data_IF_402049437502
#
_entry.id   IF_402049437502
#
_cell.length_a   1.000
_cell.length_b   1.000
_cell.length_c   1.000
_cell.angle_alpha   90.00
_cell.angle_beta   90.00
_cell.angle_gamma   90.00
#
_symmetry.space_group_name_H-M   'P 1'
#
loop_
_entity.id
_entity.type
_entity.pdbx_description
1 polymer ?
#
# COMPACT_ATOMS: atom_id res chain seq x y z
N UNK A 1 -30.69 5.67 -37.80
CA UNK A 1 -29.07 6.97 -37.73
C UNK A 1 -28.37 6.39 -39.25
N UNK A 2 -28.05 7.39 -40.35
CA UNK A 2 -27.13 7.28 -41.48
C UNK A 2 -25.49 6.63 -40.76
N UNK A 3 -25.29 5.80 -41.73
CA UNK A 3 -24.17 4.45 -42.00
C UNK A 3 -22.90 5.65 -41.47
N UNK A 4 -22.42 6.70 -41.96
CA UNK A 4 -21.87 7.38 -41.42
C UNK A 4 -22.00 8.31 -39.73
N UNK A 5 -22.06 8.40 -38.98
CA UNK A 5 -22.64 8.80 -37.98
C UNK A 5 -22.72 7.98 -37.01
N UNK A 6 -22.01 6.11 -37.37
CA UNK A 6 -22.01 5.30 -36.06
C UNK A 6 -23.62 4.98 -35.94
N UNK A 7 -24.09 4.11 -36.72
CA UNK A 7 -25.42 3.39 -36.85
C UNK A 7 -25.14 2.82 -35.72
N UNK A 8 -26.28 2.11 -35.15
CA UNK A 8 -27.08 1.35 -33.97
C UNK A 8 -26.13 -0.01 -34.39
N UNK A 9 -24.58 -0.36 -33.45
CA UNK A 9 -23.95 -1.47 -33.92
C UNK A 9 -24.89 -2.28 -32.87
N UNK A 10 -26.01 -3.14 -33.26
CA UNK A 10 -26.55 -4.33 -32.69
C UNK A 10 -25.28 -5.31 -31.83
N UNK A 11 -25.23 -5.19 -30.48
CA UNK A 11 -24.15 -6.21 -30.07
C UNK A 11 -23.96 -7.74 -30.64
N UNK A 12 -23.14 -8.21 -30.97
CA UNK A 12 -22.78 -9.46 -31.57
C UNK A 12 -23.71 -10.84 -30.26
N UNK A 13 -24.23 -11.71 -30.46
CA UNK A 13 -24.15 -12.62 -29.57
C UNK A 13 -23.14 -13.07 -29.33
N UNK A 14 -22.69 -12.86 -27.51
CA UNK A 14 -21.85 -13.15 -27.22
C UNK A 14 -21.86 -14.47 -26.69
N UNK A 15 -20.72 -15.20 -27.26
CA UNK A 15 -20.19 -16.77 -27.32
C UNK A 15 -20.35 -17.51 -26.15
N UNK A 16 -21.24 -17.91 -25.03
CA UNK A 16 -20.81 -17.91 -23.38
C UNK A 16 -20.26 -19.15 -23.62
N UNK A 17 -19.26 -19.87 -24.64
CA UNK A 17 -18.58 -21.07 -24.73
C UNK A 17 -17.12 -20.24 -24.13
N UNK A 18 -16.48 -18.96 -24.61
CA UNK A 18 -15.89 -18.46 -24.95
C UNK A 18 -15.54 -17.02 -23.56
N UNK A 19 -16.97 -17.18 -23.19
CA UNK A 19 -16.73 -16.53 -21.82
C UNK A 19 -16.45 -17.39 -20.49
N UNK A 20 -15.28 -17.14 -20.36
CA UNK A 20 -14.14 -17.56 -19.29
C UNK A 20 -14.75 -16.46 -18.32
N UNK A 21 -15.87 -16.79 -17.24
CA UNK A 21 -16.29 -15.69 -16.14
C UNK A 21 -15.34 -16.09 -15.45
N UNK A 22 -14.19 -14.75 -14.64
CA UNK A 22 -12.99 -15.27 -14.18
C UNK A 22 -13.36 -15.84 -12.91
N UNK A 23 -14.00 -17.08 -12.58
CA UNK A 23 -13.86 -17.73 -11.32
C UNK A 23 -12.52 -18.11 -11.09
N UNK A 24 -11.91 -17.16 -10.34
CA UNK A 24 -10.99 -17.40 -9.44
C UNK A 24 -11.15 -17.42 -8.17
N UNK A 25 -10.94 -18.98 -7.81
CA UNK A 25 -10.96 -19.46 -6.70
C UNK A 25 -10.14 -18.68 -5.64
N UNK A 26 -10.13 -17.40 -5.10
CA UNK A 26 -8.92 -17.00 -4.39
C UNK A 26 -9.32 -17.56 -3.28
N UNK A 27 -8.34 -17.93 -2.06
CA UNK A 27 -7.98 -18.53 -1.53
C UNK A 27 -8.54 -17.19 0.25
N UNK A 28 -9.64 -17.20 0.57
CA UNK A 28 -10.28 -16.71 1.67
C UNK A 28 -9.21 -15.76 2.68
N UNK A 29 -7.63 -16.42 2.12
CA UNK A 29 -7.24 -16.25 3.37
C UNK A 29 -6.32 -14.71 3.03
N UNK A 30 -6.38 -14.80 1.52
CA UNK A 30 -6.04 -13.87 0.97
C UNK A 30 -6.73 -13.04 0.73
N UNK A 31 -7.62 -12.80 0.39
CA UNK A 31 -8.56 -11.87 0.28
C UNK A 31 -8.99 -11.10 1.42
N UNK A 32 -8.92 -11.40 2.70
CA UNK A 32 -8.73 -10.99 4.21
C UNK A 32 -7.31 -10.53 4.41
N UNK A 33 -6.21 -10.99 3.71
CA UNK A 33 -5.07 -9.99 3.75
C UNK A 33 -5.21 -8.29 3.24
N UNK A 34 -5.74 -8.96 1.69
CA UNK A 34 -5.32 -7.77 0.92
C UNK A 34 -6.37 -6.56 1.03
N UNK A 35 -7.83 -7.07 1.47
CA UNK A 35 -8.86 -6.12 2.23
C UNK A 35 -8.36 -5.26 3.22
N UNK A 36 -7.90 -6.46 4.40
CA UNK A 36 -6.82 -5.61 5.62
C UNK A 36 -5.92 -4.74 5.22
N UNK A 37 -4.77 -4.31 4.33
CA UNK A 37 -4.24 -3.78 4.03
C UNK A 37 -4.61 -2.79 3.35
N UNK A 38 -5.94 -2.78 2.41
CA UNK A 38 -6.26 -1.79 1.59
C UNK A 38 -7.22 -1.30 2.55
N UNK A 39 -8.21 -1.64 3.70
CA UNK A 39 -8.40 -1.11 4.28
C UNK A 39 -7.44 0.19 5.81
N UNK A 40 -6.28 -0.44 5.53
CA UNK A 40 -5.15 0.33 6.44
C UNK A 40 -4.69 1.51 5.39
N UNK A 41 -4.20 1.12 3.77
CA UNK A 41 -3.92 2.05 3.26
C UNK A 41 -5.01 3.22 2.95
N UNK A 42 -6.08 3.13 2.85
CA UNK A 42 -7.03 3.94 2.71
C UNK A 42 -7.16 4.65 3.94
N UNK A 43 -6.97 3.94 5.63
CA UNK A 43 -7.24 5.03 6.53
C UNK A 43 -5.90 5.98 6.39
N UNK A 44 -5.01 5.66 5.85
CA UNK A 44 -3.64 6.73 5.68
C UNK A 44 -3.15 7.34 4.69
N UNK A 45 -4.01 6.83 3.54
CA UNK A 45 -4.37 8.26 2.12
C UNK A 45 -5.27 9.30 2.95
N UNK A 46 -6.42 8.88 3.66
CA UNK A 46 -7.14 9.59 3.93
C UNK A 46 -6.81 10.55 4.98
N UNK A 47 -5.72 10.46 5.99
CA UNK A 47 -5.22 11.10 6.82
C UNK A 47 -4.15 11.95 6.13
N UNK A 48 -3.54 11.11 4.99
CA UNK A 48 -2.85 12.22 4.34
C UNK A 48 -3.57 13.24 3.16
N UNK A 49 -4.44 12.82 2.86
CA UNK A 49 -5.40 14.01 1.68
C UNK A 49 -6.16 15.12 2.57
N UNK A 50 -6.04 14.85 4.22
CA UNK A 50 -6.96 15.61 4.88
C UNK A 50 -6.09 16.47 6.12
N UNK A 51 -5.21 16.00 5.86
CA UNK A 51 -3.95 16.37 6.92
C UNK A 51 -2.66 17.20 6.00
N UNK A 52 -2.76 17.10 4.66
CA UNK A 52 -1.39 17.54 3.46
C UNK A 52 -1.19 19.14 3.65
N UNK A 53 -2.18 19.89 4.35
CA UNK A 53 -1.52 21.61 4.25
C UNK A 53 -1.13 21.48 5.93
N UNK A 54 -1.40 20.62 6.78
CA UNK A 54 -0.13 20.84 8.12
C UNK A 54 0.45 20.03 8.11
N UNK A 55 0.99 18.86 7.07
CA UNK A 55 2.23 18.04 6.97
C UNK A 55 2.75 19.43 5.89
N UNK A 56 2.77 20.69 6.83
CA UNK A 56 3.78 21.80 6.71
C UNK A 56 5.46 21.50 7.03
N UNK A 57 6.47 21.84 6.44
CA UNK A 57 7.49 21.41 6.67
C UNK A 57 8.11 22.19 8.12
N UNK A 58 7.16 22.22 9.08
CA UNK A 58 7.46 22.67 10.47
C UNK A 58 7.36 21.28 11.12
N UNK A 59 6.22 20.32 11.10
CA UNK A 59 6.71 19.27 11.86
C UNK A 59 7.18 18.16 11.77
N UNK A 60 7.79 17.61 10.31
CA UNK A 60 8.94 16.89 10.31
C UNK A 60 10.07 17.94 9.39
N UNK A 61 11.14 18.45 10.41
CA UNK A 61 12.23 19.22 9.82
C UNK A 61 13.33 18.41 8.81
N UNK A 62 13.13 17.25 9.45
CA UNK A 62 13.97 16.33 9.24
C UNK A 62 13.79 15.89 7.57
N UNK A 63 12.60 15.77 6.97
CA UNK A 63 11.68 15.06 5.59
C UNK A 63 12.42 16.68 4.59
N UNK A 64 12.19 17.54 4.66
CA UNK A 64 12.53 18.63 4.67
C UNK A 64 13.82 18.87 4.08
N UNK A 65 14.69 18.64 4.98
CA UNK A 65 16.20 18.20 4.47
C UNK A 65 16.59 17.45 3.47
N UNK A 66 16.57 16.23 3.50
CA UNK A 66 16.18 15.20 2.70
C UNK A 66 15.60 15.07 1.39
N UNK A 67 14.44 15.25 1.57
CA UNK A 67 13.44 15.14 0.36
C UNK A 67 13.42 16.18 -0.01
N UNK A 68 13.41 16.80 -1.21
CA UNK A 68 12.88 18.24 -1.60
C UNK A 68 11.29 18.36 -1.89
N UNK A 69 10.44 17.53 -2.02
CA UNK A 69 9.34 17.38 -2.30
C UNK A 69 8.36 16.08 -1.31
N UNK A 70 8.40 16.33 0.01
CA UNK A 70 8.05 15.22 0.72
C UNK A 70 6.03 14.53 0.43
N UNK A 71 5.55 15.91 -0.01
CA UNK A 71 4.18 15.29 -0.55
C UNK A 71 4.23 14.15 -1.99
N UNK A 72 5.10 14.65 -2.52
CA UNK A 72 5.00 13.62 -3.81
C UNK A 72 5.62 12.26 -3.66
N UNK A 73 6.59 12.32 -2.20
CA UNK A 73 7.38 11.06 -2.11
C UNK A 73 5.70 10.21 -1.43
N UNK A 74 4.97 10.81 -0.44
CA UNK A 74 4.14 9.73 0.40
C UNK A 74 3.01 9.56 -0.93
N UNK A 75 2.65 10.31 -1.57
CA UNK A 75 1.52 9.85 -2.54
C UNK A 75 2.30 8.80 -3.67
N UNK A 76 3.36 8.83 -3.90
CA UNK A 76 3.83 7.33 -4.76
C UNK A 76 4.13 6.12 -3.71
N UNK A 77 4.20 6.49 -2.69
CA UNK A 77 4.43 5.25 -1.66
C UNK A 77 2.59 4.74 -1.86
N UNK A 78 1.98 5.58 -2.08
CA UNK A 78 0.51 4.77 -1.40
C UNK A 78 0.08 4.35 -2.95
N UNK A 79 0.60 4.66 -4.12
CA UNK A 79 0.81 5.02 -5.48
C UNK A 79 1.25 3.18 -5.88
N UNK A 80 2.55 3.04 -5.26
CA UNK A 80 3.28 1.64 -5.28
C UNK A 80 2.27 0.71 -4.41
N UNK A 81 1.81 1.25 -3.26
CA UNK A 81 0.89 0.23 -2.41
C UNK A 81 -0.36 -0.08 -3.23
N UNK A 82 -0.93 0.48 -3.63
CA UNK A 82 -1.87 0.18 -4.52
C UNK A 82 -2.59 -0.61 -5.92
N UNK A 83 -0.57 -0.44 -6.63
CA UNK A 83 -0.55 -1.34 -7.86
C UNK A 83 -0.38 -2.57 -6.51
N UNK A 84 0.72 -2.46 -5.85
CA UNK A 84 1.21 -4.12 -5.22
C UNK A 84 0.00 -4.85 -4.80
N UNK A 85 -0.71 -3.88 -4.22
CA UNK A 85 -2.06 -4.97 -3.85
C UNK A 85 -3.52 -5.25 -4.98
N UNK A 86 -3.13 -4.47 -6.38
CA UNK A 86 -3.92 -5.01 -7.49
C UNK A 86 -3.28 -6.37 -7.75
N UNK A 87 -1.60 -6.14 -8.13
CA UNK A 87 -0.72 -7.50 -8.79
C UNK A 87 -1.09 -8.89 -7.94
N UNK A 88 -1.34 -8.93 -6.32
CA UNK A 88 -1.38 -9.99 -5.13
C UNK A 88 -2.82 -10.33 -5.92
N UNK A 89 -3.83 -9.52 -6.06
CA UNK A 89 -5.09 -10.20 -6.65
C UNK A 89 -5.26 -10.80 -7.90
N UNK A 90 -4.58 -10.42 -8.90
CA UNK A 90 -3.82 -11.32 -9.73
C UNK A 90 -2.91 -12.09 -9.40
N UNK A 91 -2.64 -12.47 -8.53
CA UNK A 91 -1.73 -14.39 -8.24
C UNK A 91 -0.59 -13.91 -9.12
N UNK A 92 0.10 -13.03 -9.59
CA UNK A 92 1.38 -12.70 -10.11
C UNK A 92 2.55 -13.38 -9.64
N UNK A 93 3.40 -13.99 -9.93
CA UNK A 93 4.62 -14.58 -8.71
C UNK A 93 5.65 -13.23 -8.69
N UNK A 94 5.67 -12.02 -9.34
CA UNK A 94 6.30 -11.31 -9.61
C UNK A 94 5.51 -10.10 -8.09
N UNK A 95 4.63 -10.28 -8.18
CA UNK A 95 3.70 -10.04 -6.96
C UNK A 95 4.46 -9.65 -5.31
N UNK A 96 5.57 -11.02 -5.51
CA UNK A 96 5.73 -11.68 -3.91
C UNK A 96 7.57 -10.79 -4.03
N UNK A 97 7.73 -11.06 -5.01
CA UNK A 97 9.27 -9.77 -5.09
C UNK A 97 9.11 -8.07 -4.68
N UNK A 98 7.44 -7.85 -5.31
CA UNK A 98 8.13 -6.46 -5.24
C UNK A 98 6.88 -6.42 -3.46
N UNK A 99 6.41 -7.25 -2.79
CA UNK A 99 6.21 -7.45 -1.84
C UNK A 99 7.94 -7.45 -0.68
N UNK A 100 8.46 -8.05 -1.27
CA UNK A 100 9.74 -8.16 -0.02
C UNK A 100 10.43 -6.92 -0.55
N UNK A 101 10.38 -6.66 -1.98
CA UNK A 101 11.39 -5.01 -1.45
C UNK A 101 10.50 -4.32 -1.15
N UNK A 102 9.38 -4.46 -1.03
CA UNK A 102 8.49 -2.84 -0.30
C UNK A 102 8.38 -3.23 0.86
N UNK A 103 8.79 -4.58 1.51
CA UNK A 103 9.74 -4.48 3.00
C UNK A 103 10.37 -4.31 3.57
N UNK A 104 11.66 -4.52 2.47
CA UNK A 104 12.98 -4.01 2.87
C UNK A 104 13.35 -2.61 3.10
N UNK A 105 12.28 -2.18 1.96
CA UNK A 105 12.11 -0.20 1.60
C UNK A 105 11.47 0.19 3.09
N UNK A 106 10.43 -0.40 3.62
CA UNK A 106 9.67 0.08 4.51
C UNK A 106 10.80 -0.34 6.24
N UNK A 107 10.94 -1.42 6.37
CA UNK A 107 12.05 -1.50 7.83
C UNK A 107 13.49 -0.70 7.53
N UNK A 108 14.21 -0.50 6.16
CA UNK A 108 15.14 0.38 6.28
C UNK A 108 14.76 2.01 6.14
N UNK A 109 13.43 2.55 5.65
CA UNK A 109 12.90 3.55 5.91
C UNK A 109 12.82 4.20 7.32
N UNK A 110 11.97 3.01 8.36
CA UNK A 110 11.93 3.21 9.64
C UNK A 110 13.20 2.77 10.65
N UNK A 111 13.92 1.95 10.19
CA UNK A 111 15.62 1.75 11.23
C UNK A 111 16.54 3.51 10.88
N UNK A 112 16.16 3.75 9.67
CA UNK A 112 16.77 5.31 9.32
C UNK A 112 15.81 6.86 10.05
N UNK A 113 14.86 6.79 10.56
CA UNK A 113 13.47 7.39 10.63
C UNK A 113 14.41 7.12 12.59
N UNK A 114 14.13 5.94 12.94
CA UNK A 114 14.45 5.47 14.33
C UNK A 114 16.14 6.44 14.91
N UNK A 115 17.15 6.04 13.79
CA UNK A 115 18.35 6.13 14.28
C UNK A 115 18.53 7.83 14.09
N UNK A 116 17.66 8.18 13.11
CA UNK A 116 18.34 10.35 13.05
C UNK A 116 17.21 11.09 13.89
N UNK A 117 16.15 10.42 14.52
CA UNK A 117 14.64 11.11 14.83
C UNK A 117 14.47 10.79 16.72
N UNK A 118 15.30 9.96 16.83
CA UNK A 118 14.94 9.03 18.28
C UNK A 118 15.42 10.47 19.11
N UNK A 119 17.13 10.60 18.63
CA UNK A 119 17.52 11.14 19.71
C UNK A 119 17.17 12.51 19.98
N UNK A 120 16.18 13.37 19.04
CA UNK A 120 15.52 15.08 19.34
C UNK A 120 14.05 14.29 19.28
N UNK A 121 13.63 13.98 19.61
CA UNK A 121 12.05 13.38 19.82
C UNK A 121 11.91 12.86 21.55
N UNK A 122 13.14 11.89 21.52
CA UNK A 122 13.22 11.55 23.16
C UNK A 122 13.46 12.68 24.11
N UNK A 123 14.16 13.92 23.87
CA UNK A 123 14.13 14.82 24.68
C UNK A 123 12.57 16.07 25.24
N UNK A 124 11.75 15.28 24.77
CA UNK A 124 10.31 15.63 24.69
C UNK A 124 9.25 14.67 24.94
N UNK A 125 9.18 14.53 26.56
CA UNK A 125 8.10 13.72 27.05
C UNK A 125 6.78 13.47 26.19
N UNK A 126 6.04 14.20 25.52
CA UNK A 126 4.93 14.07 24.91
C UNK A 126 4.89 13.68 23.46
N UNK A 127 6.12 13.53 22.90
CA UNK A 127 6.36 13.58 21.87
C UNK A 127 7.06 12.04 21.59
N UNK A 128 7.53 11.55 22.78
CA UNK A 128 7.90 9.95 22.88
C UNK A 128 6.67 9.12 22.67
N UNK A 129 5.75 9.39 23.39
CA UNK A 129 4.44 8.14 23.58
C UNK A 129 4.16 7.69 22.03
N UNK A 130 3.65 8.95 21.56
CA UNK A 130 3.30 9.05 20.19
C UNK A 130 4.42 8.03 18.89
N UNK A 131 5.28 8.46 19.37
CA UNK A 131 6.50 7.75 18.90
C UNK A 131 6.84 6.31 19.20
N UNK A 132 6.40 5.77 20.31
CA UNK A 132 6.68 4.45 20.77
C UNK A 132 5.11 3.44 20.08
N UNK A 133 3.64 4.42 20.22
CA UNK A 133 2.72 3.97 19.76
C UNK A 133 2.97 3.68 17.55
N UNK A 134 3.52 4.39 16.95
CA UNK A 134 4.07 4.41 15.68
C UNK A 134 4.97 3.22 15.95
N UNK A 135 5.88 2.87 16.35
CA UNK A 135 6.42 1.61 16.23
C UNK A 135 5.57 0.57 16.83
N UNK A 136 4.63 0.75 17.86
CA UNK A 136 4.34 -0.76 17.97
C UNK A 136 3.23 -1.05 16.97
N UNK A 137 2.53 0.27 16.31
CA UNK A 137 1.55 -0.24 15.37
C UNK A 137 2.02 -0.73 13.78
N UNK A 138 3.33 -0.19 13.49
CA UNK A 138 4.43 -0.56 12.42
C UNK A 138 4.79 -1.74 12.59
N UNK A 139 5.36 -2.28 13.52
CA UNK A 139 5.35 -3.74 13.97
C UNK A 139 4.57 -4.65 13.70
N UNK A 140 3.59 -3.95 14.11
CA UNK A 140 2.16 -5.10 13.90
C UNK A 140 1.62 -5.03 12.66
N UNK A 141 1.69 -3.86 11.73
CA UNK A 141 1.18 -4.09 10.05
C UNK A 141 2.08 -5.17 9.70
N UNK A 142 3.68 -4.79 9.95
CA UNK A 142 4.78 -5.61 9.63
C UNK A 142 4.22 -6.84 10.22
N UNK A 143 3.79 -7.62 11.00
CA UNK A 143 3.99 -9.23 11.52
C UNK A 143 2.93 -9.18 10.46
N UNK A 144 1.74 -9.08 10.21
CA UNK A 144 0.43 -9.00 9.70
C UNK A 144 1.04 -9.06 8.25
N UNK A 145 1.62 -8.72 7.61
CA UNK A 145 2.15 -8.34 6.47
C UNK A 145 3.28 -9.93 5.94
N UNK A 146 4.22 -9.94 7.08
CA UNK A 146 5.53 -11.11 7.08
C UNK A 146 4.56 -12.55 6.94
N UNK A 147 3.32 -12.93 8.04
CA UNK A 147 2.98 -14.40 8.37
C UNK A 147 2.03 -14.68 6.88
N UNK A 148 0.93 -13.32 6.08
CA UNK A 148 0.69 -13.49 4.87
C UNK A 148 1.25 -14.18 3.67
N UNK A 149 2.38 -13.34 3.50
CA UNK A 149 3.56 -14.25 2.42
C UNK A 149 3.72 -15.07 2.77
N UNK A 150 4.32 -15.74 3.70
CA UNK A 150 4.88 -16.63 4.15
C UNK A 150 3.65 -17.96 3.96
N UNK A 151 2.34 -17.54 4.16
CA UNK A 151 1.26 -18.50 3.74
C UNK A 151 1.04 -19.09 2.63
N UNK A 152 1.34 -17.48 1.87
CA UNK A 152 1.19 -17.57 0.07
C UNK A 152 1.87 -18.53 -0.82
N UNK A 153 2.99 -18.10 -0.13
CA UNK A 153 4.51 -18.98 -0.57
C UNK A 153 4.47 -20.57 -0.45
N UNK A 154 3.83 -21.18 1.03
CA UNK A 154 3.67 -22.29 1.41
C UNK A 154 2.63 -23.11 0.81
N UNK A 155 1.61 -22.50 0.22
CA UNK A 155 -0.07 -23.06 -0.35
C UNK A 155 0.53 -23.35 -2.06
N UNK A 156 1.46 -22.33 -2.46
CA UNK A 156 1.94 -22.50 -3.86
C UNK A 156 3.07 -23.46 -4.24
N UNK A 157 3.44 -23.89 -3.62
CA UNK A 157 4.58 -24.99 -3.50
C UNK A 157 3.84 -26.40 -3.07
#
# INVERSE_FOLDING_TARGET
MPEYMGGYLKPGEVDRSLYKKFDISLNNYINIYVFSQYAIMLGFTNVFLFFHSEFTPHWIPFLKTYLPTPKWFLALLIFFSVWNLGKLLEKRIWAFWTELARWVFIVGVYYFLIVNIAGELYSNVSYSLYFDLGIFVFIGIALISCSSLIYIRLKNS
#
